data_IF_927306931013
#
_entry.id   IF_927306931013
#
_cell.length_a   1.000
_cell.length_b   1.000
_cell.length_c   1.000
_cell.angle_alpha   90.00
_cell.angle_beta   90.00
_cell.angle_gamma   90.00
#
_symmetry.space_group_name_H-M   'P 1'
#
loop_
_entity.id
_entity.type
_entity.pdbx_description
1 polymer ?
#
# COMPACT_ATOMS: atom_id res chain seq x y z
N UNK A 1 68.30 -36.07 12.47
CA UNK A 1 69.12 -34.55 12.14
C UNK A 1 68.62 -33.74 11.22
N UNK A 2 67.66 -32.86 11.83
CA UNK A 2 67.73 -31.26 11.41
C UNK A 2 66.45 -30.51 12.16
N UNK A 3 66.78 -29.62 13.31
CA UNK A 3 66.19 -28.97 14.22
C UNK A 3 65.34 -28.22 13.52
N UNK A 4 64.16 -27.97 13.66
CA UNK A 4 62.77 -26.77 13.74
C UNK A 4 63.24 -25.33 14.80
N UNK A 5 63.34 -24.66 14.86
CA UNK A 5 63.14 -23.91 16.31
C UNK A 5 61.71 -23.00 15.91
N UNK A 6 61.06 -22.80 17.16
CA UNK A 6 59.72 -22.52 16.98
C UNK A 6 59.78 -21.29 17.97
N UNK A 7 59.89 -19.98 16.73
CA UNK A 7 59.62 -18.59 17.50
C UNK A 7 58.35 -18.70 18.20
N UNK A 8 58.55 -18.16 19.14
CA UNK A 8 56.76 -17.64 20.11
C UNK A 8 57.03 -16.33 20.02
N UNK A 9 56.15 -15.46 19.17
CA UNK A 9 55.78 -14.53 19.23
C UNK A 9 54.59 -13.89 20.53
N UNK A 10 55.43 -13.39 21.54
CA UNK A 10 54.00 -12.97 22.29
C UNK A 10 53.68 -11.56 22.05
N UNK A 11 52.35 -11.62 22.00
CA UNK A 11 52.06 -10.50 21.22
C UNK A 11 51.30 -9.40 22.26
N UNK A 12 52.08 -8.32 22.67
CA UNK A 12 51.46 -7.66 23.89
C UNK A 12 50.46 -6.97 23.31
N UNK A 13 49.15 -7.45 23.67
CA UNK A 13 47.58 -6.52 23.29
C UNK A 13 47.51 -5.61 23.99
N UNK A 14 47.70 -4.13 23.63
CA UNK A 14 47.46 -3.04 24.48
C UNK A 14 46.40 -2.84 24.52
N UNK A 15 45.31 -2.94 25.56
CA UNK A 15 44.33 -2.58 25.66
C UNK A 15 43.96 -1.03 25.54
N UNK A 16 43.66 -0.65 24.24
CA UNK A 16 43.10 1.12 24.40
C UNK A 16 42.05 1.17 24.68
N UNK A 17 41.26 1.57 26.04
CA UNK A 17 40.01 2.38 26.00
C UNK A 17 40.00 2.79 24.74
N UNK A 18 39.00 2.74 23.81
CA UNK A 18 38.40 3.83 23.13
C UNK A 18 37.41 3.93 23.63
N UNK A 19 37.23 5.00 23.60
CA UNK A 19 35.19 5.97 24.80
C UNK A 19 34.85 5.29 24.07
N UNK A 20 33.43 4.64 24.17
CA UNK A 20 32.18 4.07 23.43
C UNK A 20 31.30 5.60 23.39
N UNK A 21 31.41 6.00 21.87
CA UNK A 21 30.48 7.14 21.52
C UNK A 21 29.42 6.23 21.81
N UNK A 22 28.13 6.61 22.77
CA UNK A 22 26.87 6.15 22.89
C UNK A 22 26.22 7.20 21.05
N UNK A 23 25.55 6.71 20.94
CA UNK A 23 25.61 7.39 19.42
C UNK A 23 24.20 8.15 20.34
N UNK A 24 24.29 9.37 19.70
CA UNK A 24 23.04 10.30 20.59
C UNK A 24 21.77 10.00 20.53
N UNK A 25 21.26 10.24 21.68
CA UNK A 25 19.75 9.75 21.73
C UNK A 25 18.61 10.35 21.00
N UNK A 26 18.02 9.53 19.90
CA UNK A 26 17.51 10.62 18.88
C UNK A 26 15.76 10.67 19.48
N UNK A 27 15.47 10.74 20.78
CA UNK A 27 14.62 10.98 21.15
C UNK A 27 13.98 12.25 21.94
N UNK A 28 15.21 13.26 21.65
CA UNK A 28 15.31 14.49 21.70
C UNK A 28 14.91 15.71 20.92
N UNK A 29 14.23 15.57 19.90
CA UNK A 29 14.13 16.10 19.08
C UNK A 29 13.96 17.50 20.02
N UNK A 30 15.07 18.47 19.75
CA UNK A 30 15.32 19.71 20.85
C UNK A 30 14.37 20.44 19.18
N UNK A 31 13.10 21.43 20.15
CA UNK A 31 12.52 22.48 18.77
C UNK A 31 13.38 23.45 18.61
N UNK A 32 14.07 23.95 17.02
CA UNK A 32 14.66 24.70 16.87
C UNK A 32 14.67 26.44 17.62
N UNK A 33 15.29 27.30 17.92
CA UNK A 33 14.89 28.65 18.10
C UNK A 33 14.03 28.99 16.97
N UNK A 34 13.31 29.96 16.87
CA UNK A 34 12.80 30.69 15.68
C UNK A 34 13.93 30.90 14.98
N UNK A 35 15.21 31.81 15.62
CA UNK A 35 16.29 32.69 14.69
C UNK A 35 16.93 31.10 14.01
N UNK A 36 16.58 29.98 14.58
CA UNK A 36 17.54 28.99 13.62
C UNK A 36 16.49 28.38 12.36
N UNK A 37 15.26 28.12 12.82
CA UNK A 37 14.17 28.09 11.87
C UNK A 37 13.88 28.84 10.61
N UNK A 38 14.52 30.41 10.85
CA UNK A 38 14.63 31.57 9.85
C UNK A 38 15.99 31.23 8.64
N UNK A 39 17.33 31.01 9.85
CA UNK A 39 17.77 30.66 8.64
C UNK A 39 18.17 29.27 8.11
N UNK A 40 17.82 28.21 8.48
CA UNK A 40 17.10 26.68 8.34
C UNK A 40 16.38 27.00 6.72
N UNK A 41 15.36 27.96 6.97
CA UNK A 41 14.51 28.36 5.96
C UNK A 41 15.21 28.49 4.78
N UNK A 42 15.86 29.95 5.52
CA UNK A 42 16.56 30.23 3.89
C UNK A 42 17.84 29.66 3.08
N UNK A 43 18.44 28.34 4.10
CA UNK A 43 19.36 27.37 3.46
C UNK A 43 18.74 27.12 2.61
N UNK A 44 17.36 26.56 2.86
CA UNK A 44 16.59 25.48 2.06
C UNK A 44 16.11 25.97 0.84
N UNK A 45 15.94 27.46 0.69
CA UNK A 45 15.04 27.91 -0.50
C UNK A 45 16.86 27.87 -1.20
N UNK A 46 17.65 28.37 -0.77
CA UNK A 46 18.80 28.61 -1.73
C UNK A 46 19.08 27.34 -2.27
N UNK A 47 19.22 25.80 -1.43
CA UNK A 47 19.60 25.11 -1.94
C UNK A 47 18.36 24.53 -3.03
N UNK A 48 17.11 24.39 -2.50
CA UNK A 48 15.99 24.24 -3.88
C UNK A 48 16.33 25.06 -5.13
N UNK A 49 17.18 26.23 -4.73
CA UNK A 49 17.15 26.98 -6.25
C UNK A 49 18.42 26.95 -7.29
N UNK A 50 19.28 26.62 -6.16
CA UNK A 50 21.02 26.58 -6.61
C UNK A 50 21.51 25.35 -6.58
N UNK A 51 20.98 24.11 -5.60
CA UNK A 51 21.34 22.95 -5.31
C UNK A 51 21.80 22.13 -6.84
N UNK A 52 22.08 21.30 -6.32
CA UNK A 52 22.09 19.68 -7.19
C UNK A 52 20.80 19.21 -7.32
N UNK A 53 20.59 18.11 -8.29
CA UNK A 53 19.21 17.88 -7.83
C UNK A 53 19.56 16.59 -6.89
N UNK A 54 20.60 16.11 -6.29
CA UNK A 54 20.32 15.42 -5.09
C UNK A 54 20.33 16.18 -3.65
N UNK A 55 20.83 17.16 -4.10
CA UNK A 55 20.45 18.31 -2.61
C UNK A 55 19.24 18.79 -2.69
N UNK A 56 18.78 19.39 -3.50
CA UNK A 56 17.58 19.99 -3.65
C UNK A 56 16.35 19.08 -3.84
N UNK A 57 16.58 17.18 -3.97
CA UNK A 57 16.28 16.19 -3.38
C UNK A 57 15.63 16.02 -1.77
N UNK A 58 16.47 16.29 -1.35
CA UNK A 58 17.16 16.27 0.34
C UNK A 58 16.42 17.16 0.86
N UNK A 59 16.66 18.56 0.30
CA UNK A 59 15.73 19.45 0.82
C UNK A 59 14.25 19.97 0.56
N UNK A 60 13.54 18.83 -0.50
CA UNK A 60 12.72 18.59 -0.73
C UNK A 60 11.76 17.70 0.66
N UNK A 61 12.82 16.80 0.87
CA UNK A 61 12.20 15.72 2.13
C UNK A 61 12.65 16.27 3.90
N UNK A 62 13.55 17.36 3.69
CA UNK A 62 13.34 18.53 4.91
C UNK A 62 11.91 19.49 4.47
N UNK A 63 11.73 20.09 4.19
CA UNK A 63 10.62 20.37 3.48
C UNK A 63 9.01 19.33 4.51
N UNK A 64 9.01 18.30 4.33
CA UNK A 64 8.28 17.34 4.93
C UNK A 64 8.39 17.64 6.04
N UNK A 65 9.04 17.73 6.98
CA UNK A 65 9.27 17.80 7.97
C UNK A 65 9.51 19.01 9.16
N UNK A 66 9.43 20.24 8.14
CA UNK A 66 9.43 21.78 8.44
C UNK A 66 8.36 22.29 9.12
N UNK A 67 8.40 23.06 10.19
CA UNK A 67 7.42 23.81 10.51
C UNK A 67 5.97 24.41 9.93
N UNK A 68 5.31 23.99 9.41
CA UNK A 68 4.05 24.16 8.43
C UNK A 68 3.88 25.92 8.55
N UNK A 69 3.86 26.64 9.79
CA UNK A 69 3.43 28.00 10.22
C UNK A 69 4.80 28.53 9.48
N UNK A 70 6.04 28.89 8.82
CA UNK A 70 7.16 28.85 8.85
C UNK A 70 7.52 28.22 6.88
N UNK A 71 6.50 27.96 6.55
CA UNK A 71 7.01 26.88 5.18
C UNK A 71 6.56 27.55 3.56
N UNK A 72 5.75 29.23 4.38
CA UNK A 72 4.97 29.65 3.17
C UNK A 72 5.99 29.55 1.67
N UNK A 73 7.04 30.66 2.27
CA UNK A 73 8.06 30.53 0.77
C UNK A 73 8.50 29.17 0.29
N UNK A 74 8.82 27.75 0.99
CA UNK A 74 9.34 26.76 0.73
C UNK A 74 8.32 26.58 -0.48
N UNK A 75 7.02 26.38 0.15
CA UNK A 75 5.58 26.18 -0.61
C UNK A 75 5.73 26.32 -2.00
N UNK A 76 5.83 27.89 -2.30
CA UNK A 76 5.98 29.02 -3.33
C UNK A 76 6.88 28.11 -4.03
N UNK A 77 8.02 27.70 -3.65
CA UNK A 77 9.38 27.51 -4.55
C UNK A 77 8.98 25.96 -4.83
N UNK A 78 8.43 25.03 -3.96
CA UNK A 78 7.99 24.10 -4.40
C UNK A 78 6.81 23.81 -5.65
N UNK A 79 6.10 24.62 -5.66
CA UNK A 79 5.02 24.91 -6.20
C UNK A 79 6.16 25.35 -7.73
N UNK A 80 6.68 26.18 -8.07
CA UNK A 80 7.75 26.72 -9.23
C UNK A 80 8.28 25.15 -9.30
N UNK A 81 9.09 24.48 -8.79
CA UNK A 81 9.37 23.10 -8.84
C UNK A 81 8.67 22.40 -9.88
N UNK A 82 7.23 21.81 -9.19
CA UNK A 82 6.50 21.46 -9.89
C UNK A 82 5.91 21.54 -11.05
N UNK A 83 5.61 22.95 -11.69
CA UNK A 83 5.20 23.30 -12.51
C UNK A 83 6.19 23.52 -13.89
N UNK A 84 7.46 24.14 -13.66
CA UNK A 84 8.53 24.53 -14.54
C UNK A 84 10.40 23.73 -14.12
N UNK A 85 10.31 23.17 -13.58
CA UNK A 85 11.56 22.65 -13.44
C UNK A 85 12.15 21.89 -14.58
N UNK A 86 13.23 21.95 -15.19
CA UNK A 86 13.81 21.54 -16.53
C UNK A 86 14.24 20.04 -15.90
N UNK A 87 14.47 19.85 -14.73
CA UNK A 87 15.07 18.57 -14.15
C UNK A 87 13.33 17.53 -14.12
N UNK A 88 12.72 16.42 -14.98
CA UNK A 88 12.05 15.95 -14.75
C UNK A 88 11.58 14.98 -13.46
N UNK A 89 12.80 14.56 -12.54
CA UNK A 89 13.01 13.84 -11.73
C UNK A 89 12.97 14.96 -10.40
N UNK A 90 13.45 16.13 -10.24
CA UNK A 90 12.75 16.70 -9.57
C UNK A 90 11.29 17.27 -9.32
N UNK A 91 10.37 17.19 -11.00
CA UNK A 91 8.85 17.31 -10.73
C UNK A 91 8.25 15.92 -9.73
N UNK A 92 9.16 14.92 -10.18
CA UNK A 92 8.63 13.70 -9.67
C UNK A 92 8.80 13.90 -7.78
N UNK A 93 10.07 14.21 -7.40
CA UNK A 93 9.95 15.05 -6.02
C UNK A 93 8.80 15.83 -5.65
N UNK A 94 9.12 16.71 -6.62
CA UNK A 94 8.00 17.75 -6.09
C UNK A 94 6.58 17.08 -6.47
N UNK A 95 6.56 16.63 -6.70
CA UNK A 95 4.85 15.82 -6.87
C UNK A 95 4.58 14.67 -5.36
N UNK A 96 5.69 14.15 -5.12
CA UNK A 96 5.89 13.51 -4.11
C UNK A 96 5.66 14.44 -2.71
N UNK A 97 6.47 15.69 -2.58
CA UNK A 97 6.23 16.66 -1.61
C UNK A 97 4.59 16.90 -1.26
N UNK A 98 4.26 17.39 -2.36
CA UNK A 98 2.80 17.83 -2.63
C UNK A 98 2.08 16.78 -2.00
N UNK A 99 2.00 15.64 -2.09
CA UNK A 99 0.94 15.01 -1.83
C UNK A 99 1.24 14.12 -0.03
N UNK A 100 2.63 14.45 0.47
CA UNK A 100 2.80 13.93 1.31
C UNK A 100 2.08 15.21 2.49
N UNK A 101 2.65 16.35 2.03
CA UNK A 101 2.01 17.59 2.67
C UNK A 101 0.82 17.56 2.54
N UNK A 102 0.19 17.23 1.59
CA UNK A 102 -1.57 17.23 1.64
C UNK A 102 -1.91 18.69 1.38
N UNK A 103 -0.82 19.46 0.02
CA UNK A 103 -1.42 20.64 -0.66
C UNK A 103 -2.37 21.04 -1.79
N UNK A 104 -3.63 20.82 -1.44
CA UNK A 104 -4.35 20.47 -2.30
C UNK A 104 -4.93 21.98 -2.83
N UNK A 105 -3.94 23.17 -2.85
CA UNK A 105 -4.03 24.38 -3.72
C UNK A 105 -3.25 24.35 -5.08
N UNK A 106 -2.51 22.86 -5.27
CA UNK A 106 -2.15 22.28 -6.33
C UNK A 106 -2.29 21.45 -7.07
N UNK A 107 -3.88 21.63 -7.03
CA UNK A 107 -4.54 20.26 -7.65
C UNK A 107 -4.68 20.55 -9.22
N UNK A 108 -4.49 21.43 -9.45
CA UNK A 108 -4.93 22.09 -11.21
C UNK A 108 -3.39 21.58 -11.33
N UNK A 109 -2.31 21.63 -11.06
CA UNK A 109 -1.20 21.32 -11.34
C UNK A 109 -1.18 19.89 -11.61
N UNK A 110 -1.75 19.37 -10.46
CA UNK A 110 -1.62 17.56 -10.59
C UNK A 110 -2.54 17.14 -11.72
N UNK A 111 -3.90 17.44 -11.67
CA UNK A 111 -4.28 17.53 -13.18
C UNK A 111 -4.03 17.23 -14.43
N UNK A 112 -2.96 18.80 -14.61
CA UNK A 112 -2.30 18.88 -15.84
C UNK A 112 -1.05 17.75 -16.26
N UNK A 113 -0.47 17.09 -14.84
CA UNK A 113 0.75 15.98 -15.26
C UNK A 113 0.30 14.51 -15.07
N UNK A 114 -1.08 14.68 -14.88
CA UNK A 114 -1.61 13.19 -15.28
C UNK A 114 -1.25 12.59 -17.14
N UNK A 115 -1.83 14.07 -17.91
CA UNK A 115 -1.27 14.08 -19.03
C UNK A 115 0.14 14.30 -19.83
N UNK A 116 1.07 14.00 -18.58
CA UNK A 116 2.12 14.57 -18.96
C UNK A 116 3.05 13.19 -19.67
N UNK A 117 3.70 13.41 -20.76
CA UNK A 117 4.45 12.16 -21.77
C UNK A 117 5.35 11.48 -20.67
N UNK A 118 6.13 11.92 -20.08
CA UNK A 118 6.93 11.48 -19.07
C UNK A 118 6.40 10.53 -18.21
N UNK A 119 6.53 8.92 -18.24
CA UNK A 119 5.46 7.99 -17.48
C UNK A 119 6.04 7.92 -16.43
N UNK A 120 7.17 8.38 -15.63
CA UNK A 120 7.66 8.78 -14.31
C UNK A 120 6.60 9.57 -13.64
N UNK A 121 6.38 11.08 -14.41
CA UNK A 121 5.57 12.28 -13.78
C UNK A 121 4.50 11.77 -14.01
N UNK A 122 3.64 11.06 -15.07
CA UNK A 122 2.06 10.35 -15.44
C UNK A 122 2.07 9.70 -13.59
N UNK A 123 2.88 8.70 -13.61
CA UNK A 123 2.95 7.48 -12.55
C UNK A 123 2.70 8.30 -10.85
N UNK A 124 3.46 9.15 -10.72
CA UNK A 124 3.23 9.95 -9.56
C UNK A 124 2.20 10.90 -9.49
N UNK A 125 1.41 11.60 -10.27
CA UNK A 125 0.34 12.03 -10.66
C UNK A 125 -0.63 11.40 -10.33
N UNK A 126 -0.57 10.19 -10.86
CA UNK A 126 -1.74 9.62 -10.19
C UNK A 126 -1.82 8.59 -9.01
N UNK A 127 -0.71 8.53 -8.23
CA UNK A 127 -0.68 8.34 -7.07
C UNK A 127 -0.96 9.69 -5.92
N UNK A 128 -0.53 10.46 -6.51
CA UNK A 128 -0.94 11.86 -5.79
C UNK A 128 -2.16 12.33 -5.76
N UNK A 129 -2.94 12.07 -7.22
CA UNK A 129 -4.47 12.49 -6.93
C UNK A 129 -5.04 11.53 -6.51
N UNK A 130 -4.65 9.86 -5.67
CA UNK A 130 -5.62 9.30 -4.85
C UNK A 130 -5.27 9.50 -3.06
N UNK A 131 -3.69 10.22 -3.16
CA UNK A 131 -3.74 10.37 -1.81
C UNK A 131 -3.86 11.99 -1.32
N UNK A 132 -4.47 12.89 -2.34
CA UNK A 132 -4.74 13.98 -2.26
C UNK A 132 -6.54 13.72 -2.01
N UNK A 133 -6.97 13.13 -2.45
CA UNK A 133 -8.38 12.71 -2.84
C UNK A 133 -9.12 13.51 -4.21
N UNK A 134 -8.22 13.65 -5.25
CA UNK A 134 -8.99 14.55 -6.18
C UNK A 134 -9.90 14.04 -6.91
N UNK A 135 -10.81 13.99 -6.95
CA UNK A 135 -12.11 13.14 -7.44
C UNK A 135 -12.45 13.83 -8.92
N UNK A 136 -11.81 15.15 -9.21
CA UNK A 136 -11.96 15.57 -10.62
C UNK A 136 -10.83 15.25 -11.16
N UNK A 137 -10.23 14.69 -10.81
CA UNK A 137 -8.89 13.56 -11.94
C UNK A 137 -9.98 12.23 -12.39
N UNK A 138 -11.14 11.52 -12.27
CA UNK A 138 -11.89 10.69 -12.64
C UNK A 138 -12.01 10.55 -13.90
N UNK A 139 -12.45 11.76 -14.60
CA UNK A 139 -12.59 11.47 -16.30
C UNK A 139 -11.08 11.27 -17.06
N UNK A 140 -9.81 11.98 -16.35
CA UNK A 140 -8.72 12.18 -17.03
C UNK A 140 -8.28 10.88 -16.44
N UNK A 141 -8.36 9.86 -15.47
CA UNK A 141 -8.05 8.53 -14.90
C UNK A 141 -8.62 7.58 -16.01
N UNK A 142 -9.66 7.98 -16.21
CA UNK A 142 -10.72 7.35 -16.96
C UNK A 142 -10.47 7.17 -18.40
N UNK A 143 -10.04 8.02 -19.03
CA UNK A 143 -9.70 8.05 -20.62
C UNK A 143 -8.41 7.71 -20.62
N UNK A 144 -7.16 8.31 -19.73
CA UNK A 144 -5.71 7.08 -19.82
C UNK A 144 -5.91 5.43 -19.42
N UNK A 145 -7.14 5.34 -18.79
CA UNK A 145 -7.30 3.53 -18.54
C UNK A 145 -7.71 2.87 -19.53
N UNK A 146 -8.53 3.65 -20.55
CA UNK A 146 -9.58 3.22 -22.12
C UNK A 146 -8.56 2.97 -22.80
N UNK A 147 -7.15 4.03 -23.00
CA UNK A 147 -6.13 3.64 -23.35
C UNK A 147 -5.39 2.40 -23.46
N UNK A 148 -5.78 1.58 -22.32
CA UNK A 148 -4.31 0.75 -21.99
C UNK A 148 -4.62 -0.51 -22.68
N UNK A 149 -3.56 -1.78 -23.31
CA UNK A 149 -3.89 -2.81 -23.18
C UNK A 149 -4.17 -3.78 -22.37
N UNK A 150 -5.31 -4.47 -21.62
CA UNK A 150 -6.21 -5.06 -20.71
C UNK A 150 -5.37 -6.55 -21.22
N UNK A 151 -4.83 -7.06 -21.87
CA UNK A 151 -4.17 -8.89 -22.68
C UNK A 151 -3.02 -8.35 -21.57
N UNK A 152 -2.43 -7.61 -21.60
CA UNK A 152 -1.10 -7.61 -20.71
C UNK A 152 -0.85 -7.01 -19.33
N UNK A 153 -0.16 -7.60 -17.80
CA UNK A 153 -0.05 -7.27 -16.90
C UNK A 153 0.73 -5.74 -17.11
N UNK A 154 0.37 -4.84 -16.13
CA UNK A 154 0.51 -3.40 -16.34
C UNK A 154 0.32 -2.69 -14.93
N UNK A 155 1.81 -2.33 -14.66
CA UNK A 155 1.67 -1.45 -13.26
C UNK A 155 0.90 -0.44 -13.61
N UNK A 156 0.54 0.72 -14.26
CA UNK A 156 0.41 1.84 -14.67
C UNK A 156 -1.55 1.29 -14.70
N UNK A 157 -2.04 0.32 -15.12
CA UNK A 157 -3.64 -0.31 -14.74
C UNK A 157 -3.53 -0.35 -13.62
N UNK A 158 -2.82 -1.27 -12.85
CA UNK A 158 -2.87 -1.48 -11.41
C UNK A 158 -3.01 0.14 -10.59
N UNK A 159 -1.91 0.68 -10.80
CA UNK A 159 -2.40 1.88 -10.16
C UNK A 159 -3.52 2.89 -10.51
N UNK A 160 -4.19 2.78 -11.78
CA UNK A 160 -5.35 3.02 -12.49
C UNK A 160 -6.62 2.70 -11.60
N UNK A 161 -6.37 1.62 -11.24
CA UNK A 161 -7.67 0.45 -10.71
C UNK A 161 -7.92 0.86 -9.38
N UNK A 162 -7.04 0.94 -8.65
CA UNK A 162 -6.41 1.11 -7.46
C UNK A 162 -7.41 2.69 -7.17
N UNK A 163 -6.26 3.17 -7.46
CA UNK A 163 -6.94 4.87 -7.26
C UNK A 163 -8.47 5.62 -8.02
N UNK A 164 -8.89 4.74 -9.12
CA UNK A 164 -10.36 4.85 -8.78
C UNK A 164 -11.45 4.43 -8.11
N UNK A 165 -11.14 3.30 -7.81
CA UNK A 165 -11.83 2.27 -6.48
C UNK A 165 -11.62 3.25 -5.25
N UNK A 166 -10.43 3.91 -5.16
CA UNK A 166 -11.41 4.72 -3.84
C UNK A 166 -11.60 6.07 -4.55
N UNK A 167 -12.58 6.21 -5.49
CA UNK A 167 -13.50 7.53 -5.74
C UNK A 167 -15.05 6.52 -5.46
N UNK A 168 -15.50 7.58 -5.76
CA UNK A 168 -17.74 7.21 -5.73
C UNK A 168 -17.54 6.30 -7.15
N UNK A 169 -18.65 5.04 -7.23
CA UNK A 169 -18.81 4.46 -8.09
C UNK A 169 -19.35 5.53 -9.24
N UNK A 170 -18.67 5.42 -10.76
CA UNK A 170 -19.54 5.93 -11.75
C UNK A 170 -19.86 4.91 -12.90
N UNK A 171 -21.14 4.94 -13.04
CA UNK A 171 -21.91 3.83 -14.21
C UNK A 171 -21.06 3.97 -15.38
N UNK A 172 -20.51 4.78 -16.10
CA UNK A 172 -19.49 4.42 -17.00
C UNK A 172 -18.49 3.66 -17.06
N UNK A 173 -17.59 4.22 -16.03
CA UNK A 173 -16.30 3.07 -15.35
C UNK A 173 -16.81 1.63 -14.63
N UNK A 174 -18.12 1.64 -14.36
CA UNK A 174 -18.54 0.19 -14.00
C UNK A 174 -18.79 -0.76 -15.07
N UNK A 175 -19.60 -0.05 -15.96
CA UNK A 175 -19.92 -1.05 -17.41
C UNK A 175 -18.74 -1.09 -17.91
N UNK A 176 -17.61 -0.05 -18.28
CA UNK A 176 -16.61 -0.65 -18.88
C UNK A 176 -15.55 -1.68 -18.12
N UNK A 177 -15.69 -1.55 -16.87
CA UNK A 177 -14.68 -2.69 -16.14
C UNK A 177 -15.55 -3.80 -16.09
N UNK A 178 -16.58 -3.65 -15.80
CA UNK A 178 -17.59 -5.01 -15.95
C UNK A 178 -17.52 -6.08 -17.68
N UNK A 179 -16.77 -5.06 -18.21
CA UNK A 179 -17.22 -6.25 -19.56
C UNK A 179 -15.70 -6.61 -19.78
N UNK A 180 -14.67 -5.58 -19.26
CA UNK A 180 -13.01 -6.26 -18.68
C UNK A 180 -13.30 -7.52 -18.02
N UNK A 181 -13.65 -7.68 -16.73
CA UNK A 181 -13.76 -8.35 -15.85
C UNK A 181 -14.46 -10.00 -16.39
N UNK A 182 -15.00 -10.14 -17.35
CA UNK A 182 -16.12 -10.66 -18.04
C UNK A 182 -15.27 -11.23 -19.51
N UNK A 183 -14.00 -10.32 -20.15
CA UNK A 183 -13.49 -11.08 -21.19
C UNK A 183 -12.01 -11.82 -20.42
N UNK A 184 -12.63 -13.41 -20.58
CA UNK A 184 -11.33 -14.37 -20.45
C UNK A 184 -9.88 -14.19 -21.44
N UNK A 185 -9.67 -13.40 -22.34
CA UNK A 185 -8.56 -13.30 -22.84
C UNK A 185 -7.48 -11.96 -22.40
N UNK A 186 -8.26 -11.25 -21.45
CA UNK A 186 -7.83 -10.50 -20.75
C UNK A 186 -6.48 -10.71 -19.26
N UNK A 187 -5.80 -10.36 -19.26
CA UNK A 187 -4.60 -10.70 -18.30
C UNK A 187 -5.33 -11.43 -16.91
N UNK A 188 -5.08 -12.25 -16.40
CA UNK A 188 -5.66 -13.20 -15.19
C UNK A 188 -5.55 -11.70 -13.77
N UNK A 189 -4.29 -11.09 -13.97
CA UNK A 189 -4.13 -10.61 -12.77
C UNK A 189 -4.51 -8.89 -13.06
N UNK A 190 -4.60 -8.93 -13.92
CA UNK A 190 -5.15 -7.51 -14.52
C UNK A 190 -7.03 -7.66 -13.68
N UNK A 191 -7.62 -9.13 -14.34
CA UNK A 191 -8.82 -9.40 -14.04
C UNK A 191 -9.17 -9.49 -12.78
N UNK A 192 -7.98 -9.80 -12.06
CA UNK A 192 -7.90 -9.99 -10.04
C UNK A 192 -7.98 -8.31 -9.74
N UNK A 193 -7.55 -7.30 -9.95
CA UNK A 193 -7.14 -6.21 -9.69
C UNK A 193 -8.76 -5.73 -10.17
N UNK A 194 -9.27 -5.96 -11.30
CA UNK A 194 -10.61 -5.18 -11.76
C UNK A 194 -11.66 -5.70 -10.40
N UNK A 195 -11.70 -6.99 -9.98
CA UNK A 195 -12.63 -7.72 -8.98
C UNK A 195 -12.38 -6.84 -7.56
N UNK A 196 -10.68 -6.38 -7.27
CA UNK A 196 -10.88 -5.56 -6.24
C UNK A 196 -11.31 -4.30 -6.88
N UNK A 197 -11.14 -3.91 -7.31
CA UNK A 197 -11.45 -2.08 -7.91
C UNK A 197 -13.05 -2.20 -7.17
N UNK A 198 -13.77 -3.22 -7.76
CA UNK A 198 -15.40 -3.28 -7.67
C UNK A 198 -15.73 -3.20 -5.60
N UNK A 199 -14.94 -4.20 -5.34
CA UNK A 199 -14.94 -4.59 -3.93
C UNK A 199 -14.58 -2.85 -3.04
N UNK A 200 -13.45 -2.20 -3.52
CA UNK A 200 -12.89 -1.33 -2.92
C UNK A 200 -14.20 0.33 -3.04
N UNK A 201 -14.71 0.26 -4.10
CA UNK A 201 -16.05 1.32 -4.55
C UNK A 201 -17.50 0.43 -4.28
N UNK A 202 -17.15 -0.25 -3.78
CA UNK A 202 -18.58 -0.68 -3.31
C UNK A 202 -19.88 -1.27 -4.04
N UNK A 203 -19.51 -1.59 -5.69
CA UNK A 203 -19.95 -1.12 -6.72
C UNK A 203 -20.93 -2.67 -6.81
N UNK A 204 -22.87 -2.92 -6.01
CA UNK A 204 -23.43 -4.05 -6.49
C UNK A 204 -23.08 -4.64 -7.80
N UNK A 205 -23.47 -3.66 -8.26
CA UNK A 205 -23.60 -3.83 -10.44
C UNK A 205 -22.41 -5.58 -10.60
N UNK A 206 -21.19 -5.54 -9.80
CA UNK A 206 -20.68 -6.55 -10.42
C UNK A 206 -20.86 -7.86 -9.47
N UNK A 207 -21.46 -7.59 -8.05
CA UNK A 207 -21.72 -8.80 -7.40
C UNK A 207 -22.04 -10.15 -8.06
N UNK A 208 -22.94 -9.94 -9.14
CA UNK A 208 -23.27 -11.72 -9.77
C UNK A 208 -22.25 -11.91 -10.58
N UNK A 209 -21.65 -10.78 -11.17
CA UNK A 209 -19.94 -11.78 -12.00
C UNK A 209 -18.99 -12.14 -10.98
N UNK A 210 -19.19 -11.58 -9.93
CA UNK A 210 -17.54 -11.65 -8.98
C UNK A 210 -18.08 -13.37 -8.00
N UNK A 211 -19.54 -13.37 -8.22
CA UNK A 211 -19.60 -14.47 -7.56
C UNK A 211 -19.84 -15.64 -8.49
N UNK A 212 -19.82 -16.19 -9.37
CA UNK A 212 -20.06 -16.81 -10.30
C UNK A 212 -18.09 -16.89 -10.68
N UNK A 213 -17.09 -16.18 -10.65
CA UNK A 213 -16.00 -16.04 -11.13
C UNK A 213 -15.26 -17.12 -9.73
N UNK A 214 -15.99 -16.42 -8.56
CA UNK A 214 -15.52 -17.13 -7.07
C UNK A 214 -15.71 -19.13 -7.63
N UNK A 215 -16.96 -19.31 -7.75
CA UNK A 215 -17.44 -20.31 -7.86
C UNK A 215 -16.61 -21.40 -9.04
N UNK A 216 -16.55 -20.90 -9.98
CA UNK A 216 -15.37 -20.97 -11.39
C UNK A 216 -14.00 -21.59 -11.00
N UNK A 217 -13.97 -23.02 -10.64
CA UNK A 217 -12.95 -23.84 -10.40
C UNK A 217 -11.82 -23.46 -11.44
N UNK A 218 -11.98 -23.32 -12.69
CA UNK A 218 -11.04 -23.36 -14.05
C UNK A 218 -10.87 -21.85 -13.69
N UNK A 219 -10.89 -21.12 -12.97
CA UNK A 219 -10.74 -19.71 -12.64
C UNK A 219 -9.51 -19.70 -11.88
N UNK A 220 -8.33 -18.69 -11.99
CA UNK A 220 -7.34 -18.44 -11.32
C UNK A 220 -7.31 -18.52 -9.94
N UNK A 221 -6.64 -18.25 -8.67
CA UNK A 221 -7.20 -18.99 -7.29
C UNK A 221 -7.08 -17.55 -6.64
N UNK A 222 -5.86 -16.38 -7.53
CA UNK A 222 -5.83 -15.10 -7.39
C UNK A 222 -7.13 -14.47 -7.56
N UNK A 223 -8.04 -14.23 -8.26
CA UNK A 223 -9.11 -13.86 -9.36
C UNK A 223 -10.35 -14.46 -8.19
N UNK A 224 -10.05 -15.49 -8.20
CA UNK A 224 -11.13 -16.06 -7.46
C UNK A 224 -11.15 -15.67 -6.03
N UNK A 225 -10.30 -15.33 -5.44
CA UNK A 225 -9.61 -14.89 -3.80
C UNK A 225 -10.01 -13.47 -3.71
N UNK A 226 -10.18 -12.75 -4.63
CA UNK A 226 -9.84 -11.55 -4.68
C UNK A 226 -11.68 -11.08 -5.08
N UNK A 227 -12.26 -11.81 -6.13
CA UNK A 227 -13.83 -11.65 -5.86
C UNK A 227 -14.77 -12.34 -4.64
N UNK A 228 -14.26 -13.01 -3.96
CA UNK A 228 -15.00 -13.10 -2.78
C UNK A 228 -14.56 -12.21 -1.69
N UNK A 229 -13.11 -11.88 -1.67
CA UNK A 229 -12.71 -10.77 -0.58
C UNK A 229 -13.79 -9.24 -1.14
N UNK A 230 -14.18 -9.19 -2.53
CA UNK A 230 -14.52 -7.91 -2.81
C UNK A 230 -16.17 -8.18 -2.29
N UNK A 231 -16.71 -9.57 -2.71
CA UNK A 231 -18.32 -9.81 -2.05
C UNK A 231 -18.36 -9.14 -0.52
N UNK A 232 -17.47 -9.77 0.18
CA UNK A 232 -17.30 -9.35 1.72
C UNK A 232 -17.35 -7.52 1.72
N UNK A 233 -16.04 -7.32 1.21
CA UNK A 233 -16.35 -5.55 1.27
C UNK A 233 -17.49 -4.88 0.86
N UNK A 234 -18.40 -5.59 0.08
CA UNK A 234 -19.82 -5.17 -0.25
C UNK A 234 -20.98 -5.32 0.86
N UNK A 235 -20.39 -6.68 1.06
CA UNK A 235 -21.41 -7.16 1.99
C UNK A 235 -22.75 -7.66 1.02
N UNK A 236 -22.15 -8.47 0.42
CA UNK A 236 -22.86 -9.25 -0.15
C UNK A 236 -23.66 -10.60 0.83
N UNK A 237 -24.62 -10.23 1.09
CA UNK A 237 -25.98 -11.27 1.86
C UNK A 237 -26.22 -12.38 0.88
N UNK A 238 -26.79 -11.74 0.06
CA UNK A 238 -27.04 -12.51 -0.91
C UNK A 238 -25.79 -13.69 -1.33
N UNK A 239 -24.91 -13.52 -1.42
CA UNK A 239 -23.58 -14.34 -1.63
C UNK A 239 -23.08 -15.19 -0.46
N UNK A 240 -23.71 -15.25 0.85
CA UNK A 240 -23.04 -16.13 1.57
C UNK A 240 -23.38 -17.05 1.66
N UNK A 241 -24.60 -17.77 1.32
CA UNK A 241 -24.92 -19.09 1.54
C UNK A 241 -23.50 -19.71 0.04
N UNK A 242 -23.63 -19.22 -0.66
CA UNK A 242 -22.94 -20.26 -1.83
C UNK A 242 -21.08 -20.19 -0.83
N UNK A 243 -21.26 -18.56 -0.56
CA UNK A 243 -19.55 -18.55 -0.06
C UNK A 243 -19.26 -20.02 1.24
N UNK A 244 -20.69 -20.03 2.01
CA UNK A 244 -20.36 -21.10 3.35
C UNK A 244 -20.29 -22.37 2.16
N UNK A 245 -21.30 -22.77 1.24
CA UNK A 245 -21.02 -24.17 0.57
C UNK A 245 -19.67 -24.15 -0.33
N UNK A 246 -19.14 -23.34 -0.59
CA UNK A 246 -17.36 -23.31 -1.05
C UNK A 246 -16.71 -23.77 -0.33
N UNK A 247 -16.55 -22.93 0.51
CA UNK A 247 -15.58 -23.09 2.06
C UNK A 247 -15.75 -24.72 2.92
N UNK A 248 -16.91 -25.25 2.91
CA UNK A 248 -16.90 -26.22 3.27
C UNK A 248 -16.40 -27.01 2.28
N UNK A 249 -16.93 -27.42 0.95
CA UNK A 249 -15.76 -28.15 0.13
C UNK A 249 -14.39 -27.91 0.16
N UNK A 250 -13.75 -26.84 0.56
CA UNK A 250 -12.42 -26.94 0.35
C UNK A 250 -11.66 -27.65 1.91
N UNK A 251 -12.36 -27.14 3.14
CA UNK A 251 -12.72 -28.24 4.02
C UNK A 251 -12.87 -29.34 4.29
N UNK A 252 -13.36 -30.05 3.19
CA UNK A 252 -13.16 -31.47 2.90
C UNK A 252 -12.59 -32.12 2.53
N UNK A 253 -11.41 -31.11 1.55
CA UNK A 253 -10.55 -31.54 1.05
C UNK A 253 -9.35 -32.72 1.65
N UNK A 254 -8.96 -34.08 0.62
CA UNK A 254 -7.64 -35.00 1.85
C UNK A 254 -6.98 -34.27 1.22
N UNK A 255 -6.48 -34.19 -0.01
CA UNK A 255 -5.23 -34.11 -0.55
C UNK A 255 -4.60 -32.22 -0.34
N UNK A 256 -3.23 -33.50 0.80
CA UNK A 256 -2.20 -31.83 1.08
C UNK A 256 -2.18 -31.12 0.04
N UNK A 257 -1.69 -31.19 -1.12
CA UNK A 257 -1.21 -30.14 -1.98
C UNK A 257 -2.73 -29.76 -2.68
N UNK A 258 -3.53 -30.08 -2.56
CA UNK A 258 -4.58 -28.88 -2.77
C UNK A 258 -5.25 -28.19 -1.55
N UNK A 259 -5.20 -28.86 -0.66
CA UNK A 259 -5.14 -27.95 0.50
C UNK A 259 -4.28 -27.04 0.56
N UNK A 260 -2.99 -27.36 0.78
CA UNK A 260 -2.22 -25.76 0.37
C UNK A 260 -2.48 -25.24 -0.90
N UNK A 261 -2.55 -25.23 -1.81
CA UNK A 261 -2.88 -24.68 -3.22
C UNK A 261 -4.33 -23.56 -2.91
N UNK A 262 -5.39 -24.29 -2.16
CA UNK A 262 -6.79 -23.67 -1.98
C UNK A 262 -6.49 -23.07 -0.33
N UNK A 263 -5.59 -22.58 0.00
CA UNK A 263 -4.95 -21.94 1.34
C UNK A 263 -5.77 -20.79 0.91
N UNK A 264 -4.94 -19.93 0.23
CA UNK A 264 -5.45 -18.11 -0.02
C UNK A 264 -7.15 -18.08 -0.18
N UNK A 265 -7.73 -19.31 -0.98
CA UNK A 265 -9.26 -18.94 -1.25
C UNK A 265 -9.81 -19.37 -0.17
N UNK A 266 -9.70 -20.46 0.62
CA UNK A 266 -9.81 -20.37 2.10
C UNK A 266 -10.14 -19.52 2.97
N UNK A 267 -8.97 -18.38 3.37
CA UNK A 267 -9.14 -17.31 4.17
C UNK A 267 -9.68 -16.31 3.76
N UNK A 268 -9.21 -16.21 2.52
CA UNK A 268 -10.53 -14.89 1.63
C UNK A 268 -11.85 -15.41 1.57
N UNK A 269 -12.72 -16.18 1.93
CA UNK A 269 -13.74 -17.01 1.93
C UNK A 269 -14.40 -16.81 3.12
N UNK A 270 -13.59 -17.13 4.23
CA UNK A 270 -13.20 -16.81 5.93
C UNK A 270 -13.58 -15.12 6.24
N UNK A 271 -12.89 -14.58 5.66
CA UNK A 271 -12.70 -13.07 5.53
C UNK A 271 -14.16 -12.66 5.41
N UNK A 272 -14.26 -13.09 3.83
CA UNK A 272 -15.82 -12.22 3.79
C UNK A 272 -16.89 -12.57 4.48
N UNK A 273 -16.61 -13.83 4.90
CA UNK A 273 -18.12 -14.30 5.62
C UNK A 273 -17.67 -13.39 6.56
N UNK A 274 -16.85 -13.29 7.49
CA UNK A 274 -17.18 -13.06 8.66
C UNK A 274 -17.38 -11.17 8.65
N UNK A 275 -16.92 -10.36 7.29
CA UNK A 275 -17.34 -9.33 6.95
C UNK A 275 -18.51 -9.05 6.27
N UNK A 276 -19.13 -10.12 6.57
CA UNK A 276 -21.11 -9.87 6.18
C UNK A 276 -21.79 -10.26 7.12
N UNK A 277 -21.40 -10.78 8.58
CA UNK A 277 -21.84 -10.81 9.78
C UNK A 277 -21.95 -12.08 10.53
N UNK A 278 -21.02 -13.34 9.71
CA UNK A 278 -21.06 -14.66 10.31
C UNK A 278 -19.60 -14.90 11.33
N UNK A 279 -19.99 -14.45 12.39
CA UNK A 279 -19.01 -14.55 13.71
C UNK A 279 -18.38 -15.46 13.58
N UNK A 280 -19.43 -16.75 13.74
CA UNK A 280 -19.19 -18.39 14.49
C UNK A 280 -17.65 -18.70 13.50
N UNK A 281 -16.95 -18.16 12.58
CA UNK A 281 -15.68 -18.50 11.88
C UNK A 281 -15.27 -18.03 11.98
N UNK A 282 -14.89 -16.82 12.74
CA UNK A 282 -14.03 -15.82 13.29
C UNK A 282 -12.81 -16.29 14.12
N UNK A 283 -13.03 -17.51 14.63
CA UNK A 283 -11.91 -18.67 15.50
C UNK A 283 -11.00 -18.91 14.56
N UNK A 284 -11.27 -19.17 13.48
CA UNK A 284 -10.20 -20.05 12.25
C UNK A 284 -9.43 -18.46 11.79
N UNK A 285 -9.80 -17.15 11.95
CA UNK A 285 -8.64 -16.69 11.48
C UNK A 285 -7.67 -16.25 13.13
N UNK A 286 -8.42 -16.56 14.28
CA UNK A 286 -7.68 -16.26 15.38
C UNK A 286 -6.39 -17.37 15.13
N UNK A 287 -6.84 -18.45 14.81
CA UNK A 287 -6.14 -19.92 14.58
C UNK A 287 -4.98 -19.16 13.79
N UNK A 288 -4.95 -18.65 12.62
CA UNK A 288 -4.06 -18.13 11.69
C UNK A 288 -2.85 -17.05 12.47
N UNK A 289 -3.42 -16.06 13.36
CA UNK A 289 -2.82 -14.93 14.31
C UNK A 289 -2.00 -15.81 15.07
N UNK A 290 -2.05 -17.26 15.47
CA UNK A 290 -1.63 -17.89 16.34
C UNK A 290 -0.41 -18.57 16.01
N UNK A 291 -0.64 -18.63 14.78
CA UNK A 291 0.25 -19.66 13.80
C UNK A 291 1.91 -19.12 14.46
N UNK A 292 3.05 -20.52 14.17
CA UNK A 292 4.22 -20.24 14.57
C UNK A 292 4.87 -19.26 13.82
N UNK A 293 4.25 -19.32 12.45
CA UNK A 293 5.49 -18.72 11.41
C UNK A 293 4.76 -17.30 11.61
N UNK A 294 5.53 -16.14 11.61
CA UNK A 294 5.33 -14.74 11.01
C UNK A 294 4.74 -14.44 10.49
N UNK A 295 5.23 -14.73 8.67
CA UNK A 295 4.32 -14.67 7.74
C UNK A 295 3.36 -14.96 7.59
N UNK A 296 2.64 -16.25 8.60
CA UNK A 296 1.54 -16.62 8.39
C UNK A 296 0.86 -15.52 9.80
N UNK A 297 0.89 -15.40 10.46
CA UNK A 297 0.42 -14.28 11.50
C UNK A 297 0.06 -12.85 11.25
N UNK A 298 1.43 -12.28 10.25
CA UNK A 298 1.30 -11.24 9.46
C UNK A 298 0.52 -10.76 8.14
N UNK A 299 -0.14 -11.81 7.90
CA UNK A 299 -1.16 -12.25 6.65
C UNK A 299 -2.46 -12.35 7.42
N UNK A 300 -2.63 -12.85 8.55
CA UNK A 300 -3.71 -12.74 9.69
C UNK A 300 -3.58 -11.39 10.39
N UNK A 301 -3.21 -10.58 10.30
CA UNK A 301 -3.59 -9.03 10.69
C UNK A 301 -4.26 -8.44 9.41
N UNK A 302 -3.70 -8.68 8.34
CA UNK A 302 -4.34 -7.80 7.34
C UNK A 302 -6.01 -8.90 6.95
N UNK A 303 -6.26 -9.97 7.51
CA UNK A 303 -7.75 -10.71 7.31
C UNK A 303 -8.05 -10.09 8.33
N UNK A 304 -7.58 -10.08 9.35
CA UNK A 304 -8.21 -9.75 11.00
C UNK A 304 -8.92 -8.28 10.63
N UNK A 305 -8.46 -7.72 10.02
CA UNK A 305 -8.30 -5.36 10.27
C UNK A 305 -9.81 -6.08 8.74
N UNK A 306 -9.54 -6.57 7.45
CA UNK A 306 -10.84 -6.33 6.47
C UNK A 306 -11.85 -7.18 6.55
N UNK A 307 -11.78 -7.41 8.02
CA UNK A 307 -13.35 -7.76 8.08
C UNK A 307 -14.44 -6.78 8.54
N UNK A 308 -13.34 -5.84 9.11
CA UNK A 308 -14.43 -4.14 9.85
C UNK A 308 -14.57 -4.71 11.16
N UNK A 309 -14.71 -6.02 11.79
CA UNK A 309 -15.42 -6.94 12.63
C UNK A 309 -14.31 -5.84 14.35
N UNK A 310 -15.76 -5.32 14.89
CA UNK A 310 -14.73 -4.56 16.51
C UNK A 310 -14.26 -5.47 17.33
N UNK A 311 -14.48 -6.93 17.29
CA UNK A 311 -14.00 -8.09 17.96
C UNK A 311 -12.85 -8.48 18.07
N UNK A 312 -12.52 -8.12 16.63
CA UNK A 312 -10.80 -8.49 16.16
C UNK A 312 -10.13 -7.25 16.79
N UNK A 313 -10.28 -6.78 17.71
CA UNK A 313 -9.56 -5.16 17.96
C UNK A 313 -8.45 -5.95 19.49
N UNK A 314 -9.03 -6.52 20.46
CA UNK A 314 -8.36 -7.20 21.38
C UNK A 314 -7.12 -8.07 20.87
N UNK A 315 -7.31 -8.78 19.70
CA UNK A 315 -6.35 -9.50 19.15
C UNK A 315 -5.37 -8.77 18.63
N UNK A 316 -5.75 -8.13 17.89
CA UNK A 316 -4.61 -6.44 17.44
C UNK A 316 -4.09 -6.01 18.15
N UNK A 317 -4.48 -5.41 19.47
CA UNK A 317 -3.82 -5.16 20.51
C UNK A 317 -3.03 -5.28 21.30
N UNK A 318 -2.99 -7.57 21.68
CA UNK A 318 -2.39 -7.89 22.15
C UNK A 318 -0.89 -8.01 21.01
N UNK A 319 -1.46 -8.40 19.73
CA UNK A 319 -0.33 -8.34 18.65
C UNK A 319 0.79 -7.67 18.75
N UNK A 320 0.16 -6.09 18.47
CA UNK A 320 0.46 -4.95 18.67
C UNK A 320 1.84 -4.75 19.66
N UNK A 321 1.58 -5.01 20.61
CA UNK A 321 2.27 -5.16 22.22
C UNK A 321 3.20 -6.11 22.62
N UNK A 322 2.73 -7.50 22.21
CA UNK A 322 3.56 -8.81 22.39
C UNK A 322 3.93 -9.87 21.58
N UNK A 323 3.42 -9.77 20.17
CA UNK A 323 3.89 -10.51 19.07
C UNK A 323 5.78 -10.74 19.59
N UNK A 324 6.61 -11.55 18.80
CA UNK A 324 7.74 -11.88 19.09
C UNK A 324 8.24 -11.06 17.78
N UNK A 325 7.52 -10.68 16.99
CA UNK A 325 7.91 -10.41 15.39
C UNK A 325 7.95 -8.89 15.27
N UNK A 326 8.73 -8.16 15.07
CA UNK A 326 8.45 -6.49 15.02
C UNK A 326 7.35 -6.13 13.41
N UNK A 327 7.56 -6.92 12.77
CA UNK A 327 6.61 -6.90 11.59
C UNK A 327 5.43 -6.78 11.55
N UNK A 328 4.95 -8.06 12.33
CA UNK A 328 3.35 -8.60 12.75
C UNK A 328 3.67 -6.78 13.98
N UNK A 329 4.00 -6.61 14.65
CA UNK A 329 3.63 -5.81 15.78
C UNK A 329 3.22 -4.58 14.80
N UNK A 330 4.25 -4.07 14.37
CA UNK A 330 4.11 -2.66 12.85
C UNK A 330 2.94 -2.95 12.50
N UNK A 331 2.48 -4.23 11.93
CA UNK A 331 1.36 -4.32 10.98
C UNK A 331 0.11 -4.18 12.20
N UNK A 332 0.25 -5.02 13.29
CA UNK A 332 -1.43 -4.51 14.27
C UNK A 332 -1.24 -3.41 14.73
N UNK A 333 0.12 -2.28 14.76
CA UNK A 333 -0.04 -1.30 15.24
C UNK A 333 -0.87 -0.28 13.93
N UNK A 334 -0.56 -0.24 13.07
CA UNK A 334 -1.21 0.40 11.68
C UNK A 334 -2.69 0.26 11.48
N UNK A 335 -3.16 -1.75 11.84
CA UNK A 335 -4.01 -1.28 11.41
C UNK A 335 -5.34 -1.17 12.92
N UNK A 336 -5.04 -0.70 13.94
CA UNK A 336 -5.50 -0.09 14.90
C UNK A 336 -5.32 1.01 15.29
N UNK A 337 -4.90 1.64 14.07
CA UNK A 337 -4.84 3.29 13.61
C UNK A 337 -5.65 3.66 12.45
N UNK A 338 -6.09 2.72 11.70
CA UNK A 338 -6.74 3.04 10.75
C UNK A 338 -8.18 3.02 10.74
#
# INVERSE_FOLDING_TARGET
>A
MKYILFFAYTIFLLFVKFPVFSAPDRSKSTKLSEEQLLKKKEILLQVLKFGTTKERAMALRELEEFPSEHSGALIEQLGKILDRDPDWMMRVYAIRTVSELKLTQYEESILKLLKNEQPDIQRESIYATKKLKLEKATPILFEILKAQDFTKNSNLIVGLLDTLGGFPPQETISSFLLARLNENFNDPEIRAQIALFFGKNKDKKAESALLEIYKDSKEPITLRSFSVSSLGKMKSISSMQVIQEELEKIRNLKSKNEIKALQPLKIHSITALVSMGDKDILEELYAYARDDDPVVRLRAIKHLTDTGDMSVLEILEYKAQRDPSEKVKKAAKAAIEN
#
